data_IF_039507567203
#
_entry.id   IF_039507567203
#
_cell.length_a   1.000
_cell.length_b   1.000
_cell.length_c   1.000
_cell.angle_alpha   90.00
_cell.angle_beta   90.00
_cell.angle_gamma   90.00
#
_symmetry.space_group_name_H-M   'P 1'
#
loop_
_entity.id
_entity.type
_entity.pdbx_description
1 polymer ?
#
# COMPACT_ATOMS: atom_id res chain seq x y z
N UNK A 1 -14.24 -2.92 -24.42
CA UNK A 1 -13.25 -3.72 -23.50
C UNK A 1 -13.17 -2.93 -22.15
N UNK A 2 -14.24 -3.54 -21.16
CA UNK A 2 -14.44 -3.24 -19.91
C UNK A 2 -13.36 -3.14 -19.38
N UNK A 3 -12.40 -1.83 -18.88
CA UNK A 3 -11.40 -2.13 -18.25
C UNK A 3 -11.16 -2.37 -16.84
N UNK A 4 -10.87 -3.10 -15.51
CA UNK A 4 -10.72 -3.20 -14.71
C UNK A 4 -9.81 -2.87 -14.02
N UNK A 5 -9.69 -1.68 -13.13
CA UNK A 5 -8.61 -1.70 -12.67
C UNK A 5 -8.42 -1.41 -11.23
N UNK A 6 -7.57 -2.44 -10.77
CA UNK A 6 -7.40 -2.57 -8.93
C UNK A 6 -5.74 -1.63 -8.84
N UNK A 7 -5.80 -0.80 -7.99
CA UNK A 7 -5.02 -0.14 -6.53
C UNK A 7 -4.42 -1.05 -5.90
N UNK A 8 -3.18 -1.58 -6.03
CA UNK A 8 -2.67 -2.02 -5.01
C UNK A 8 -1.21 -1.45 -4.74
N UNK A 9 -1.24 -1.72 -3.28
CA UNK A 9 -0.51 -0.44 -2.90
C UNK A 9 0.91 -1.66 -1.96
N UNK A 10 1.90 -1.21 -2.47
CA UNK A 10 2.82 -2.56 -2.17
C UNK A 10 3.79 -2.07 -1.44
N UNK A 11 4.52 -2.59 -0.31
CA UNK A 11 5.74 -2.14 0.90
C UNK A 11 6.92 -3.07 1.13
N UNK A 12 7.98 -3.04 0.81
CA UNK A 12 8.92 -3.65 0.65
C UNK A 12 8.69 -5.16 -0.40
N UNK A 13 8.14 -4.87 -1.25
CA UNK A 13 7.91 -6.18 -2.01
C UNK A 13 6.68 -6.78 -1.67
N UNK A 14 5.87 -6.66 -0.62
CA UNK A 14 4.33 -7.37 -0.23
C UNK A 14 3.23 -6.57 -0.26
N UNK A 15 2.27 -6.81 -0.86
CA UNK A 15 1.35 -6.23 -0.74
C UNK A 15 0.36 -6.10 0.64
N UNK A 16 -0.03 -4.81 0.52
CA UNK A 16 -0.32 -4.43 2.03
C UNK A 16 -1.55 -3.96 1.83
N UNK A 17 -2.48 -3.93 0.98
CA UNK A 17 -3.70 -3.16 0.50
C UNK A 17 -4.29 -3.12 -1.02
N UNK A 18 -4.99 -3.71 -1.29
CA UNK A 18 -5.46 -3.61 -2.64
C UNK A 18 -7.19 -2.74 -2.62
N UNK A 19 -7.31 -1.76 -3.57
CA UNK A 19 -8.64 -1.33 -3.85
C UNK A 19 -9.05 -0.91 -4.99
N UNK A 20 -10.40 -0.81 -5.14
CA UNK A 20 -11.15 -0.73 -6.76
C UNK A 20 -10.79 1.18 -6.78
N UNK A 21 -11.09 1.84 -5.40
CA UNK A 21 -10.59 3.15 -5.34
C UNK A 21 -9.25 3.91 -5.22
N UNK A 22 -8.80 4.22 -5.89
CA UNK A 22 -7.43 4.80 -6.21
C UNK A 22 -7.70 6.03 -4.91
N UNK A 23 -8.60 6.66 -4.29
CA UNK A 23 -8.89 7.40 -3.42
C UNK A 23 -8.44 6.69 -1.96
N UNK A 24 -9.60 5.55 -1.86
CA UNK A 24 -8.92 4.68 -0.72
C UNK A 24 -7.59 4.36 -0.43
N UNK A 25 -6.97 3.90 -1.66
CA UNK A 25 -5.46 3.58 -1.89
C UNK A 25 -4.80 4.12 -1.10
N UNK A 26 -4.75 5.35 -1.47
CA UNK A 26 -4.18 6.62 -1.12
C UNK A 26 -4.22 6.91 -0.02
N UNK A 27 -5.60 6.92 0.42
CA UNK A 27 -5.68 7.38 1.87
C UNK A 27 -5.07 6.43 2.95
N UNK A 28 -4.77 5.05 2.21
CA UNK A 28 -4.44 3.70 3.21
C UNK A 28 -3.64 3.67 3.70
N UNK A 29 -2.71 4.35 2.54
CA UNK A 29 -0.97 4.40 2.58
C UNK A 29 -0.54 6.11 3.08
N UNK A 30 -0.98 6.74 3.59
CA UNK A 30 -1.31 7.99 4.29
C UNK A 30 -0.93 7.75 5.59
N UNK A 31 -2.47 6.80 5.78
CA UNK A 31 -2.52 6.26 7.19
C UNK A 31 -2.06 5.61 8.04
N UNK A 32 -1.52 4.82 7.20
CA UNK A 32 -0.04 4.13 7.41
C UNK A 32 1.06 4.48 7.46
N UNK A 33 1.54 5.43 6.90
CA UNK A 33 2.30 6.47 6.71
C UNK A 33 2.42 7.56 8.09
N UNK A 34 1.12 7.80 8.25
CA UNK A 34 0.64 9.10 9.87
C UNK A 34 1.09 8.04 11.16
N UNK A 35 -0.12 6.61 10.98
CA UNK A 35 0.39 5.80 12.26
C UNK A 35 1.21 4.93 12.72
N UNK A 36 2.36 5.07 11.82
CA UNK A 36 3.75 3.85 11.83
C UNK A 36 4.90 5.21 12.04
N UNK A 37 4.71 6.54 11.74
CA UNK A 37 5.33 7.60 12.22
C UNK A 37 4.81 8.11 13.51
N UNK A 38 3.48 8.31 13.67
CA UNK A 38 2.91 8.21 15.46
C UNK A 38 3.49 7.61 16.45
N UNK A 39 3.56 6.08 16.25
CA UNK A 39 4.10 5.45 17.12
C UNK A 39 5.48 5.27 17.15
N UNK A 40 6.12 5.65 16.79
CA UNK A 40 7.83 6.18 16.76
C UNK A 40 7.86 7.30 17.54
N UNK A 41 7.12 8.42 16.78
CA UNK A 41 7.27 9.53 17.52
C UNK A 41 6.50 9.90 18.90
N UNK A 42 5.55 8.89 19.64
CA UNK A 42 4.86 8.70 20.80
C UNK A 42 6.25 7.91 21.45
N UNK A 43 6.48 6.87 21.00
CA UNK A 43 7.57 6.46 21.74
C UNK A 43 8.78 7.10 21.94
N UNK A 44 9.23 8.49 21.06
CA UNK A 44 9.96 9.64 21.28
C UNK A 44 9.53 10.57 22.36
N UNK A 45 8.36 10.72 22.87
CA UNK A 45 7.96 11.40 23.46
C UNK A 45 7.97 12.94 22.67
N UNK A 46 7.52 13.05 21.37
CA UNK A 46 7.78 13.94 20.67
C UNK A 46 6.10 14.44 20.31
N UNK A 47 5.52 15.59 20.65
CA UNK A 47 4.21 16.11 20.70
C UNK A 47 3.95 16.83 19.60
N UNK A 48 4.85 17.53 19.12
CA UNK A 48 5.12 18.38 17.76
C UNK A 48 5.86 18.01 16.82
N UNK A 49 6.01 17.23 16.56
CA UNK A 49 7.23 16.71 15.15
C UNK A 49 6.95 17.38 13.96
N UNK A 50 8.54 17.76 13.64
CA UNK A 50 8.90 18.43 12.64
C UNK A 50 8.43 17.54 11.10
N UNK A 51 8.81 18.06 9.87
CA UNK A 51 9.53 17.25 8.49
C UNK A 51 10.49 16.16 9.24
N UNK A 52 12.00 17.00 9.85
CA UNK A 52 13.17 16.17 10.09
C UNK A 52 12.51 14.81 11.20
N UNK A 53 11.38 15.09 12.10
CA UNK A 53 11.03 13.85 12.74
C UNK A 53 10.45 12.99 12.56
N UNK A 54 9.23 13.50 11.53
CA UNK A 54 8.64 12.23 10.81
C UNK A 54 9.47 11.22 9.94
N UNK A 55 10.26 12.04 9.13
CA UNK A 55 11.02 11.40 8.51
C UNK A 55 12.33 10.15 8.81
N UNK A 56 12.40 10.88 10.37
CA UNK A 56 13.64 9.87 10.82
C UNK A 56 12.55 8.62 11.51
N UNK A 57 11.46 9.47 12.25
CA UNK A 57 9.89 8.26 12.83
C UNK A 57 9.88 7.84 11.33
N UNK A 58 9.59 8.04 10.22
CA UNK A 58 9.39 6.86 9.02
C UNK A 58 10.78 5.59 8.68
N UNK A 59 11.83 6.52 9.12
CA UNK A 59 13.32 5.58 8.78
C UNK A 59 12.62 4.44 9.99
N UNK A 60 12.89 4.79 11.66
CA UNK A 60 12.65 4.21 12.54
C UNK A 60 11.74 3.08 12.70
N UNK A 61 10.37 3.50 12.02
CA UNK A 61 9.65 2.36 11.58
C UNK A 61 9.49 1.35 10.36
N UNK A 62 10.63 1.45 9.94
CA UNK A 62 10.65 0.86 8.56
C UNK A 62 10.15 1.22 7.16
N UNK A 63 9.70 1.92 7.54
CA UNK A 63 9.44 3.22 5.71
C UNK A 63 10.37 3.84 5.82
N UNK A 64 11.37 3.32 5.52
CA UNK A 64 12.88 3.63 5.18
C UNK A 64 12.40 4.86 3.72
N UNK A 65 12.06 5.71 3.74
CA UNK A 65 11.54 6.39 2.44
C UNK A 65 10.42 5.43 1.58
N UNK A 66 10.69 4.52 1.71
CA UNK A 66 9.76 3.81 1.10
C UNK A 66 8.20 4.51 1.26
N UNK A 67 7.73 4.65 0.60
CA UNK A 67 6.57 5.32 0.65
C UNK A 67 5.71 4.45 -0.19
N UNK A 68 4.61 3.95 0.29
CA UNK A 68 3.92 2.51 -0.12
C UNK A 68 3.93 2.26 -1.54
N UNK A 69 4.29 2.09 -2.51
CA UNK A 69 4.03 2.19 -3.85
C UNK A 69 2.72 2.27 -4.68
N UNK A 70 1.75 2.63 -4.68
CA UNK A 70 0.79 2.49 -5.59
C UNK A 70 0.52 1.92 -6.81
N UNK A 71 0.33 1.05 -7.57
CA UNK A 71 0.48 0.48 -8.78
C UNK A 71 -0.93 0.52 -9.28
N UNK A 72 -1.79 0.65 -10.46
CA UNK A 72 -2.97 0.46 -11.10
C UNK A 72 -2.67 -0.82 -12.20
N UNK A 73 -3.47 -1.55 -11.86
CA UNK A 73 -3.73 -2.92 -12.31
C UNK A 73 -4.47 -3.66 -12.98
N UNK A 74 -5.04 -3.32 -14.66
CA UNK A 74 -5.72 -3.95 -15.02
C UNK A 74 -5.87 -5.47 -14.71
N UNK A 75 -7.11 -5.99 -14.40
CA UNK A 75 -7.72 -7.27 -13.90
C UNK A 75 -8.72 -7.76 -15.12
N UNK A 76 -9.20 -7.27 -16.20
CA UNK A 76 -10.29 -7.11 -17.03
C UNK A 76 -9.87 -8.43 -17.85
N UNK A 77 -8.69 -9.26 -17.75
CA UNK A 77 -8.83 -10.11 -18.39
C UNK A 77 -7.92 -11.13 -17.79
N UNK A 78 -7.37 -11.06 -16.54
CA UNK A 78 -6.42 -11.92 -15.65
C UNK A 78 -7.53 -12.77 -15.27
N UNK A 79 -6.83 -14.17 -14.77
CA UNK A 79 -7.42 -14.81 -13.75
C UNK A 79 -6.40 -14.97 -12.56
N UNK A 80 -6.90 -15.89 -11.72
CA UNK A 80 -6.02 -16.26 -10.59
C UNK A 80 -4.98 -16.86 -10.89
N UNK A 81 -4.91 -17.41 -11.43
CA UNK A 81 -3.56 -18.18 -12.12
C UNK A 81 -2.65 -17.28 -12.90
N UNK A 82 -2.96 -16.07 -12.92
CA UNK A 82 -2.03 -15.25 -14.08
C UNK A 82 -1.32 -14.67 -12.47
N UNK A 83 -0.17 -14.31 -13.62
CA UNK A 83 1.24 -13.08 -12.44
C UNK A 83 1.27 -11.88 -13.03
N UNK A 84 0.91 -10.66 -12.30
CA UNK A 84 1.37 -9.71 -12.67
C UNK A 84 2.52 -8.76 -12.86
N UNK A 85 3.72 -8.61 -13.72
CA UNK A 85 5.27 -7.62 -13.91
C UNK A 85 5.04 -6.44 -13.17
N UNK A 86 5.35 -6.04 -12.01
CA UNK A 86 5.04 -4.77 -11.78
C UNK A 86 5.90 -3.64 -12.24
N UNK A 87 5.56 -2.24 -12.75
CA UNK A 87 7.08 -1.43 -12.96
C UNK A 87 7.93 -1.43 -11.82
N UNK A 88 8.56 -1.92 -11.19
CA UNK A 88 9.70 -2.04 -10.38
C UNK A 88 10.11 -2.87 -10.54
N UNK A 89 9.97 -4.23 -11.26
CA UNK A 89 10.19 -5.15 -11.48
C UNK A 89 10.12 -6.59 -10.55
N UNK A 90 9.36 -6.52 -9.61
CA UNK A 90 8.57 -6.94 -8.67
C UNK A 90 7.26 -8.15 -9.43
N UNK A 91 7.39 -9.27 -9.53
CA UNK A 91 5.94 -9.92 -9.83
C UNK A 91 5.23 -10.69 -8.73
N UNK A 92 3.78 -9.69 -8.74
CA UNK A 92 2.95 -10.36 -7.63
C UNK A 92 1.68 -11.39 -7.97
N UNK A 93 1.06 -12.07 -7.29
CA UNK A 93 0.24 -13.54 -8.03
C UNK A 93 -1.34 -12.38 -8.27
N UNK A 94 -2.18 -12.90 -8.94
CA UNK A 94 -3.49 -12.31 -9.47
C UNK A 94 -4.58 -13.00 -8.13
N UNK A 95 -3.97 -14.26 -7.53
CA UNK A 95 -4.54 -15.03 -6.33
C UNK A 95 -4.14 -14.03 -5.25
N UNK A 96 -3.35 -13.54 -4.81
CA UNK A 96 -2.98 -12.48 -3.87
C UNK A 96 -3.62 -11.03 -3.99
N UNK A 97 -3.77 -10.45 -5.16
CA UNK A 97 -4.67 -9.79 -5.28
C UNK A 97 -5.99 -9.71 -4.94
N UNK A 98 -6.72 -10.92 -5.67
CA UNK A 98 -7.98 -10.82 -5.70
C UNK A 98 -8.69 -11.52 -3.83
N UNK A 99 -8.10 -12.06 -3.66
CA UNK A 99 -7.95 -12.22 -2.00
C UNK A 99 -8.10 -10.95 -1.16
N UNK A 100 -7.08 -9.99 -1.12
CA UNK A 100 -6.95 -8.45 -0.63
C UNK A 100 -8.03 -7.77 -1.10
N UNK A 101 -8.52 -8.20 -2.43
CA UNK A 101 -9.47 -7.36 -2.86
C UNK A 101 -10.76 -7.90 -2.31
N UNK A 102 -10.97 -9.07 -2.14
CA UNK A 102 -12.55 -9.69 -1.48
C UNK A 102 -12.16 -9.45 0.12
N UNK A 103 -11.23 -9.50 0.73
CA UNK A 103 -11.32 -9.01 2.38
C UNK A 103 -11.17 -7.14 2.29
N UNK A 104 -11.49 -6.49 1.20
CA UNK A 104 -11.91 -5.00 1.58
C UNK A 104 -13.47 -5.00 1.43
N UNK A 105 -14.04 -5.63 0.13
CA UNK A 105 -15.02 -6.05 -0.05
C UNK A 105 -16.09 -6.48 1.13
N UNK A 106 -15.45 -7.46 1.62
CA UNK A 106 -16.44 -8.15 3.33
C UNK A 106 -16.69 -6.88 3.78
N UNK A 107 -15.72 -6.41 4.48
CA UNK A 107 -16.22 -5.20 5.06
C UNK A 107 -16.50 -3.60 5.04
N UNK A 108 -17.05 -3.39 3.62
CA UNK A 108 -17.35 -2.24 2.97
C UNK A 108 -18.72 -2.53 3.54
#
# INVERSE_FOLDING_TARGET
MSKDYVYVVMLDGSIVYVSRDKEKAQAFSKDHFDKACQEVLNDWEIDDPNEKNLEEAAIQAGMDGENCTIFAIDIANKTEEDTVELPNGDEVDMEEILEKLEEEDDFS
#
